data_IF_846716195223
#
_entry.id   IF_846716195223
#
_cell.length_a   1.000
_cell.length_b   1.000
_cell.length_c   1.000
_cell.angle_alpha   90.00
_cell.angle_beta   90.00
_cell.angle_gamma   90.00
#
_symmetry.space_group_name_H-M   'P 1'
#
loop_
_entity.id
_entity.type
_entity.pdbx_description
1 polymer ?
#
# COMPACT_ATOMS: atom_id res chain seq x y z
N UNK A 1 -2.19 -11.27 -16.98
CA UNK A 1 -1.87 -9.84 -16.81
C UNK A 1 -1.62 -9.09 -15.37
N UNK A 2 -0.74 -8.34 -15.15
CA UNK A 2 -0.47 -8.26 -14.24
C UNK A 2 -1.32 -7.30 -13.40
N UNK A 3 -1.18 -7.45 -11.93
CA UNK A 3 -2.33 -6.75 -11.26
C UNK A 3 -1.83 -5.76 -10.22
N UNK A 4 -2.19 -4.83 -9.95
CA UNK A 4 -2.40 -3.81 -8.59
C UNK A 4 -3.31 -4.47 -7.77
N UNK A 5 -2.89 -4.56 -5.97
CA UNK A 5 -3.64 -4.42 -4.98
C UNK A 5 -3.09 -3.53 -4.36
N UNK A 6 -4.67 -2.82 -3.44
CA UNK A 6 -4.78 -1.70 -2.70
C UNK A 6 -5.07 -2.33 -1.64
N UNK A 7 -4.28 -2.48 -0.64
CA UNK A 7 -5.17 -2.54 1.18
C UNK A 7 -4.88 -1.38 2.15
N UNK A 8 -5.82 -1.05 2.26
CA UNK A 8 -6.22 -0.39 3.32
C UNK A 8 -7.26 -0.45 4.86
N UNK A 9 -6.59 -0.17 5.95
CA UNK A 9 -7.17 0.35 6.98
C UNK A 9 -7.45 1.75 7.04
N UNK A 10 -8.78 2.11 7.61
CA UNK A 10 -9.46 3.51 7.74
C UNK A 10 -10.31 3.85 9.09
N UNK A 11 -10.06 4.50 9.88
CA UNK A 11 -10.75 4.72 10.60
C UNK A 11 -12.37 5.77 10.49
N UNK A 12 -11.94 7.18 9.65
CA UNK A 12 -12.95 8.11 9.69
C UNK A 12 -12.97 8.68 7.70
N UNK A 13 -12.49 7.03 7.17
CA UNK A 13 -12.66 7.40 5.54
C UNK A 13 -11.54 8.40 5.28
N UNK A 14 -10.40 8.78 6.03
CA UNK A 14 -9.36 9.85 5.16
C UNK A 14 -8.32 9.02 4.47
N UNK A 15 -8.35 7.81 5.45
CA UNK A 15 -6.93 6.60 4.32
C UNK A 15 -7.68 6.24 3.44
N UNK A 16 -9.14 5.71 3.43
CA UNK A 16 -10.08 5.04 2.26
C UNK A 16 -10.10 6.20 1.11
N UNK A 17 -10.26 7.62 1.46
CA UNK A 17 -10.12 8.30 0.33
C UNK A 17 -8.56 8.49 -0.51
N UNK A 18 -7.53 8.55 0.49
CA UNK A 18 -6.41 8.34 -0.28
C UNK A 18 -6.03 7.44 -0.79
N UNK A 19 -6.52 6.38 -0.54
CA UNK A 19 -6.17 4.63 -1.11
C UNK A 19 -6.97 4.71 -2.55
N UNK A 20 -8.35 5.18 -2.23
CA UNK A 20 -9.32 5.45 -3.72
C UNK A 20 -8.27 6.37 -4.80
N UNK A 21 -7.77 7.32 -4.38
CA UNK A 21 -7.12 8.49 -5.25
C UNK A 21 -6.26 7.76 -5.81
N UNK A 22 -5.01 6.58 -5.13
CA UNK A 22 -4.25 5.74 -5.45
C UNK A 22 -4.49 4.83 -6.41
N UNK A 23 -5.04 4.45 -6.00
CA UNK A 23 -6.20 3.64 -7.41
C UNK A 23 -6.15 4.08 -8.48
N UNK A 24 -7.21 5.08 -8.31
CA UNK A 24 -7.13 5.55 -10.08
C UNK A 24 -5.99 6.08 -10.35
N UNK A 25 -4.92 6.65 -9.49
CA UNK A 25 -3.46 6.91 -10.18
C UNK A 25 -3.65 5.53 -11.00
N UNK A 26 -3.19 4.14 -10.55
CA UNK A 26 -2.35 3.31 -10.75
C UNK A 26 -3.08 2.45 -12.03
N UNK A 27 -4.58 2.77 -11.68
CA UNK A 27 -5.74 1.93 -12.62
C UNK A 27 -5.32 2.93 -14.25
N UNK A 28 -4.74 3.72 -14.05
CA UNK A 28 -4.09 4.13 -15.64
C UNK A 28 -3.04 3.36 -16.36
N UNK A 29 -2.11 2.71 -15.92
CA UNK A 29 -1.09 1.94 -16.09
C UNK A 29 -1.78 0.44 -15.96
N UNK A 30 -2.17 -0.04 -14.67
CA UNK A 30 -2.17 -1.35 -14.47
C UNK A 30 -3.56 -1.62 -13.64
N UNK A 31 -3.98 -2.56 -14.57
CA UNK A 31 -5.24 -2.82 -13.37
C UNK A 31 -5.84 -3.16 -12.00
N UNK A 32 -6.16 -2.43 -11.50
CA UNK A 32 -5.86 -2.04 -9.49
C UNK A 32 -7.34 -3.12 -9.33
N UNK A 33 -7.20 -3.62 -7.90
CA UNK A 33 -8.26 -3.69 -7.20
C UNK A 33 -7.49 -2.78 -5.98
N UNK A 34 -8.73 -2.47 -4.97
CA UNK A 34 -8.64 -2.10 -3.39
C UNK A 34 -9.99 -2.86 -2.82
N UNK A 35 -9.02 -3.48 -1.93
CA UNK A 35 -10.24 -3.85 -0.75
C UNK A 35 -9.50 -3.31 0.57
N UNK A 36 -10.53 -3.35 1.72
CA UNK A 36 -10.58 -3.02 3.14
C UNK A 36 -9.63 -4.14 3.78
N UNK A 37 -9.29 -4.04 4.80
CA UNK A 37 -7.85 -4.85 5.66
C UNK A 37 -8.71 -6.28 5.80
N UNK A 38 -10.09 -6.07 6.03
CA UNK A 38 -10.93 -6.93 7.19
C UNK A 38 -11.29 -8.09 5.67
N UNK A 39 -11.02 -7.42 4.40
CA UNK A 39 -11.31 -8.64 3.42
C UNK A 39 -10.35 -9.26 2.52
N UNK A 40 -8.95 -8.12 3.06
CA UNK A 40 -7.70 -9.03 1.98
C UNK A 40 -7.67 -9.68 2.24
N UNK A 41 -7.08 -10.47 1.38
CA UNK A 41 -6.16 -12.13 1.08
C UNK A 41 -5.44 -12.34 2.02
N UNK A 42 -4.67 -13.48 2.70
CA UNK A 42 -4.16 -13.88 3.23
C UNK A 42 -2.78 -14.19 2.97
N UNK A 43 -3.06 -14.99 1.29
CA UNK A 43 -2.19 -15.81 -0.12
C UNK A 43 -2.21 -14.31 -0.77
N UNK A 44 -1.59 -13.89 -1.51
CA UNK A 44 -1.64 -12.67 -2.11
C UNK A 44 -2.07 -13.77 -3.53
N UNK A 45 -3.00 -13.38 -4.59
CA UNK A 45 -3.42 -13.62 -5.98
C UNK A 45 -1.82 -14.00 -6.85
N UNK A 46 -1.54 -14.96 -7.61
CA UNK A 46 -0.24 -14.97 -8.44
C UNK A 46 -0.19 -14.16 -9.15
N UNK A 47 -1.23 -13.13 -9.89
CA UNK A 47 -1.04 -12.38 -11.04
C UNK A 47 -0.93 -10.99 -9.98
N UNK A 48 -0.94 -10.76 -8.99
CA UNK A 48 -0.60 -9.56 -8.63
C UNK A 48 0.72 -9.53 -8.27
N UNK A 49 1.64 -8.24 -8.53
CA UNK A 49 2.63 -7.77 -8.94
C UNK A 49 3.22 -6.76 -7.64
N UNK A 50 2.42 -5.31 -7.78
CA UNK A 50 1.97 -4.58 -6.81
C UNK A 50 1.33 -4.51 -5.67
N UNK A 51 1.72 -4.62 -4.33
CA UNK A 51 1.15 -4.54 -3.28
C UNK A 51 1.28 -3.62 -2.71
N UNK A 52 0.14 -2.27 -2.79
CA UNK A 52 0.05 -1.28 -2.20
C UNK A 52 -0.60 -1.27 -0.63
N UNK A 53 0.24 -0.77 0.53
CA UNK A 53 -0.86 -0.69 2.08
C UNK A 53 -0.76 0.34 2.43
N UNK A 54 -1.80 0.53 2.70
CA UNK A 54 -1.97 2.50 3.68
C UNK A 54 -3.12 2.14 4.65
N UNK A 55 -2.85 2.69 5.92
CA UNK A 55 -3.41 2.99 6.99
C UNK A 55 -2.95 4.73 8.02
N UNK A 56 -4.21 4.64 9.30
CA UNK A 56 -4.17 6.04 9.59
C UNK A 56 -2.59 5.38 10.54
N UNK A 57 -1.90 6.73 10.97
CA UNK A 57 -0.90 6.82 11.92
C UNK A 57 -1.58 6.78 13.17
N UNK A 58 -1.78 5.91 14.50
CA UNK A 58 -2.13 6.08 15.44
C UNK A 58 -0.84 5.76 16.37
N UNK A 59 -0.88 6.40 17.75
CA UNK A 59 0.04 6.37 18.99
C UNK A 59 1.58 6.22 18.07
N UNK A 60 2.40 6.53 17.61
CA UNK A 60 3.43 6.40 16.91
C UNK A 60 3.76 5.40 15.79
N UNK A 61 2.23 4.97 15.29
CA UNK A 61 2.29 3.57 14.17
C UNK A 61 1.41 3.23 13.80
N UNK A 62 1.22 1.98 13.50
CA UNK A 62 -0.06 1.55 13.11
C UNK A 62 -1.41 1.22 14.35
N UNK A 63 -2.59 1.25 13.85
CA UNK A 63 -3.63 1.28 15.03
C UNK A 63 -3.20 0.07 15.83
N UNK A 64 -3.48 -0.37 17.05
CA UNK A 64 -4.00 -1.22 17.76
C UNK A 64 -5.56 -1.54 18.23
N UNK A 65 -5.38 -2.66 18.50
CA UNK A 65 -7.06 -3.01 18.89
C UNK A 65 -7.88 -1.95 19.45
N UNK A 66 -7.43 -1.25 21.26
CA UNK A 66 -7.63 -0.05 21.92
C UNK A 66 -7.33 1.37 21.15
N UNK A 67 -6.46 1.50 20.27
CA UNK A 67 -6.61 2.76 19.64
C UNK A 67 -8.08 2.71 18.64
N UNK A 68 -8.35 1.60 18.34
CA UNK A 68 -9.48 1.35 17.29
C UNK A 68 -10.73 1.28 18.68
N UNK A 69 -10.99 0.79 19.11
CA UNK A 69 -12.27 1.33 20.09
C UNK A 69 -12.12 2.30 20.64
N UNK A 70 -11.07 3.07 20.73
CA UNK A 70 -10.64 4.75 20.56
C UNK A 70 -11.03 5.56 20.25
N UNK A 71 -10.91 5.09 18.96
CA UNK A 71 -11.33 6.16 17.69
C UNK A 71 -13.06 5.54 17.40
N UNK A 72 -13.76 4.04 17.48
CA UNK A 72 -14.91 3.84 17.20
C UNK A 72 -15.76 4.86 18.49
N UNK A 73 -15.36 4.81 19.53
CA UNK A 73 -16.05 5.36 20.27
C UNK A 73 -16.22 7.45 20.29
N UNK A 74 -15.01 7.95 19.11
CA UNK A 74 -14.50 8.96 18.79
C UNK A 74 -15.65 9.29 17.81
N UNK A 75 -15.64 8.42 16.93
CA UNK A 75 -16.71 7.97 15.96
C UNK A 75 -18.28 7.80 15.95
N UNK A 76 -19.04 8.26 16.85
CA UNK A 76 -20.20 7.81 17.44
C UNK A 76 -20.73 6.60 17.70
N UNK A 77 -19.63 5.42 17.24
CA UNK A 77 -20.06 3.85 17.20
C UNK A 77 -19.37 3.46 15.37
N UNK A 78 -18.94 4.58 14.62
CA UNK A 78 -19.01 3.38 13.21
C UNK A 78 -17.72 4.47 12.77
N UNK A 79 -16.95 3.03 12.67
CA UNK A 79 -15.58 3.63 11.78
C UNK A 79 -15.73 2.38 11.02
N UNK A 80 -14.92 2.90 9.72
CA UNK A 80 -14.78 1.80 8.20
C UNK A 80 -14.04 1.01 8.70
N UNK A 81 -13.08 0.44 9.20
CA UNK A 81 -12.47 -0.71 9.43
C UNK A 81 -12.51 -0.97 10.94
N UNK A 82 -13.77 -1.81 11.01
CA UNK A 82 -14.41 -2.38 12.54
C UNK A 82 -14.00 -3.34 13.03
N UNK A 83 -13.36 -4.20 11.65
CA UNK A 83 -13.05 -5.93 12.26
C UNK A 83 -11.57 -5.70 12.55
N UNK A 84 -10.52 -6.21 11.77
CA UNK A 84 -9.06 -6.45 12.02
C UNK A 84 -8.31 -5.41 11.58
N UNK A 85 -7.15 -4.77 11.77
CA UNK A 85 -6.45 -3.97 11.50
C UNK A 85 -5.12 -4.34 10.66
N UNK A 86 -4.68 -3.56 10.35
CA UNK A 86 -2.83 -3.85 9.15
C UNK A 86 -2.10 -4.64 9.90
N UNK A 87 -2.47 -4.80 11.76
CA UNK A 87 -1.44 -5.67 12.45
C UNK A 87 -1.29 -6.59 12.28
N UNK A 88 -3.20 -7.32 12.83
CA UNK A 88 -3.59 -8.53 12.55
C UNK A 88 -3.26 -9.12 11.25
N UNK A 89 -3.69 -8.20 10.10
CA UNK A 89 -3.44 -8.59 8.95
C UNK A 89 -2.16 -9.36 8.46
N UNK A 90 -1.05 -8.59 8.58
CA UNK A 90 0.92 -8.79 8.56
C UNK A 90 0.70 -10.04 9.61
N UNK A 91 0.05 -10.65 10.05
CA UNK A 91 0.42 -11.79 11.16
C UNK A 91 -0.08 -12.87 10.52
N UNK A 92 -0.90 -12.51 9.72
CA UNK A 92 -1.97 -13.89 8.67
C UNK A 92 -1.29 -13.85 7.41
N UNK A 93 -0.72 -12.58 6.81
CA UNK A 93 -0.05 -12.54 5.70
C UNK A 93 0.82 -13.43 5.22
N UNK A 94 0.83 -14.60 4.46
CA UNK A 94 2.07 -15.42 4.16
C UNK A 94 3.21 -14.95 3.69
N UNK A 95 4.45 -15.26 3.58
CA UNK A 95 5.08 -14.94 3.13
C UNK A 95 5.61 -14.53 1.36
N UNK A 96 6.27 -13.63 0.95
CA UNK A 96 6.52 -13.35 -0.49
C UNK A 96 7.22 -14.68 -1.31
N UNK A 97 6.47 -15.21 -1.79
CA UNK A 97 7.31 -16.59 -2.79
C UNK A 97 7.51 -16.27 -4.06
N UNK A 98 6.58 -15.40 -4.48
CA UNK A 98 6.65 -14.30 -5.74
C UNK A 98 7.58 -13.40 -5.77
N UNK A 99 7.66 -12.41 -7.00
CA UNK A 99 8.16 -11.22 -6.76
C UNK A 99 7.70 -10.18 -7.09
N UNK A 100 6.67 -10.16 -6.08
CA UNK A 100 5.45 -9.10 -5.41
C UNK A 100 7.01 -7.99 -4.72
N UNK A 101 6.44 -6.86 -5.36
CA UNK A 101 6.49 -5.61 -4.59
C UNK A 101 6.12 -4.99 -4.29
N UNK A 102 6.32 -3.89 -2.85
CA UNK A 102 5.24 -3.10 -2.16
C UNK A 102 5.61 -1.95 -1.96
N UNK A 103 4.76 -1.07 -1.91
CA UNK A 103 4.61 -0.04 -1.67
C UNK A 103 3.39 0.56 -0.16
N UNK A 104 4.23 1.67 0.64
CA UNK A 104 2.75 1.91 1.69
C UNK A 104 2.89 2.88 1.67
N UNK A 105 1.83 3.56 2.30
CA UNK A 105 1.26 4.78 2.92
C UNK A 105 0.07 5.36 4.12
N UNK A 106 0.60 6.65 4.58
CA UNK A 106 0.04 6.54 5.63
C UNK A 106 -1.27 7.90 5.71
N UNK A 107 -1.74 8.15 6.47
CA UNK A 107 -2.84 9.24 6.86
C UNK A 107 -2.14 9.51 8.27
N UNK A 108 -1.87 10.82 8.62
CA UNK A 108 -1.64 11.32 9.71
C UNK A 108 -1.56 12.73 10.06
N UNK A 109 -1.62 13.40 11.25
CA UNK A 109 -2.18 14.50 11.58
C UNK A 109 -1.03 15.61 11.03
N UNK A 110 -1.24 16.56 10.21
CA UNK A 110 -0.40 17.57 9.73
C UNK A 110 0.45 18.63 10.88
N UNK A 111 0.15 18.81 11.71
CA UNK A 111 0.30 19.79 13.03
C UNK A 111 -0.45 19.51 14.23
N UNK A 112 0.15 18.97 15.27
CA UNK A 112 1.82 19.39 15.79
C UNK A 112 2.26 17.76 15.28
N UNK A 113 3.53 18.16 14.88
CA UNK A 113 4.56 16.69 14.03
C UNK A 113 4.34 15.60 15.08
N UNK A 114 3.66 14.48 14.99
CA UNK A 114 3.83 13.29 16.02
C UNK A 114 4.99 12.54 15.63
N UNK A 115 5.80 12.06 16.21
CA UNK A 115 6.94 11.15 15.79
C UNK A 115 5.98 9.79 15.81
N UNK A 116 6.81 8.59 14.49
CA UNK A 116 6.32 7.28 14.09
C UNK A 116 5.62 7.67 12.76
N UNK A 117 5.19 6.71 12.55
CA UNK A 117 4.58 6.30 10.82
C UNK A 117 4.05 5.23 10.73
N UNK A 118 2.57 4.88 10.23
CA UNK A 118 2.28 3.45 10.31
C UNK A 118 2.39 3.12 8.71
N UNK A 119 3.02 3.99 7.99
CA UNK A 119 3.52 3.52 6.78
C UNK A 119 4.82 3.03 7.25
N UNK A 120 5.86 3.69 7.36
CA UNK A 120 7.78 2.78 8.01
C UNK A 120 7.36 1.25 8.50
N UNK A 121 6.24 1.72 9.53
CA UNK A 121 5.78 0.25 10.32
C UNK A 121 5.61 -0.79 9.60
N UNK A 122 4.63 -0.62 8.71
CA UNK A 122 4.23 -1.66 7.94
C UNK A 122 5.52 -1.59 6.61
N UNK A 123 5.77 -1.19 5.95
CA UNK A 123 7.27 -1.39 5.33
C UNK A 123 8.06 -2.39 6.13
N UNK A 124 8.44 -2.00 7.33
CA UNK A 124 9.27 -2.49 8.04
C UNK A 124 8.70 -4.30 7.91
N UNK A 125 7.61 -4.39 8.79
CA UNK A 125 6.39 -5.47 8.46
C UNK A 125 6.75 -6.45 7.07
N UNK A 126 6.52 -5.94 6.28
CA UNK A 126 6.59 -6.44 4.99
C UNK A 126 7.95 -6.78 4.69
N UNK A 127 8.70 -6.39 4.88
CA UNK A 127 10.59 -6.72 4.31
C UNK A 127 10.56 -7.93 5.07
N UNK A 128 10.37 -8.41 6.51
CA UNK A 128 9.98 -9.54 7.01
C UNK A 128 9.61 -10.22 6.91
N UNK A 129 8.44 -10.25 5.95
CA UNK A 129 7.52 -11.22 5.24
C UNK A 129 8.36 -11.38 3.85
N UNK A 130 9.53 -10.96 3.17
CA UNK A 130 10.55 -11.09 1.91
C UNK A 130 9.79 -10.06 1.18
N UNK A 131 8.93 -8.84 1.22
CA UNK A 131 8.80 -7.97 0.36
C UNK A 131 9.68 -7.45 -0.22
N UNK A 132 9.76 -6.99 -1.48
CA UNK A 132 10.97 -5.49 -1.55
C UNK A 132 10.11 -4.96 -1.73
N UNK A 133 10.73 -3.46 -1.10
CA UNK A 133 9.91 -1.77 -1.28
C UNK A 133 10.23 -1.65 -2.92
N UNK A 134 9.32 -1.16 -3.42
CA UNK A 134 9.11 -0.49 -4.75
C UNK A 134 9.78 1.33 -4.74
N UNK A 135 9.21 1.83 -3.43
CA UNK A 135 9.17 3.03 -3.21
C UNK A 135 9.39 3.57 -2.15
N UNK A 136 9.92 4.47 -1.80
CA UNK A 136 9.81 4.70 -0.42
C UNK A 136 8.12 4.93 0.54
N UNK A 137 8.16 4.68 1.83
CA UNK A 137 6.96 5.04 2.41
C UNK A 137 6.15 6.77 2.26
N UNK A 138 5.16 6.92 2.00
CA UNK A 138 4.58 8.00 1.73
C UNK A 138 3.40 8.31 3.12
N UNK A 139 3.65 10.03 2.96
CA UNK A 139 2.67 10.07 3.92
C UNK A 139 1.92 11.23 3.52
N UNK A 140 0.07 11.07 3.68
CA UNK A 140 -1.19 12.14 3.54
C UNK A 140 -1.30 13.15 4.66
N UNK A 141 -1.94 14.38 4.83
CA UNK A 141 -2.12 14.70 5.94
C UNK A 141 -3.38 15.33 5.90
N UNK A 142 -3.78 14.95 7.60
CA UNK A 142 -5.44 15.37 8.08
C UNK A 142 -4.90 16.80 8.51
N UNK A 143 -6.12 17.15 8.93
CA UNK A 143 -6.44 18.75 9.33
C UNK A 143 -6.31 18.28 11.29
N UNK A 144 -6.72 16.80 11.34
CA UNK A 144 -7.06 16.75 13.11
C UNK A 144 -7.27 15.12 13.18
N UNK A 145 -7.76 14.48 14.10
CA UNK A 145 -7.99 12.92 14.51
C UNK A 145 -8.71 12.17 13.41
N UNK A 146 -10.09 13.40 12.81
CA UNK A 146 -11.11 12.97 12.32
C UNK A 146 -11.26 13.27 10.75
N UNK A 147 -10.35 14.19 10.57
CA UNK A 147 -9.97 14.57 9.53
C UNK A 147 -10.48 16.18 9.01
N UNK A 148 -10.59 17.16 8.16
CA UNK A 148 -10.31 16.53 7.12
C UNK A 148 -8.91 16.26 6.60
N UNK A 149 -8.94 15.73 5.41
CA UNK A 149 -7.76 16.20 4.82
C UNK A 149 -7.41 17.04 3.93
N UNK A 150 -5.98 17.27 4.36
CA UNK A 150 -5.65 18.61 4.09
C UNK A 150 -5.96 19.03 2.13
N UNK A 151 -5.97 20.19 1.99
CA UNK A 151 -6.12 20.71 0.77
C UNK A 151 -5.39 19.86 -0.53
N UNK A 152 -5.43 19.12 -1.38
CA UNK A 152 -4.40 18.75 -2.23
C UNK A 152 -3.81 17.25 -2.22
N UNK A 153 -4.44 16.69 -1.08
CA UNK A 153 -3.92 15.55 -0.69
C UNK A 153 -4.01 13.94 -1.52
N UNK A 154 -5.45 14.35 -2.27
CA UNK A 154 -6.27 13.69 -2.69
C UNK A 154 -5.24 13.93 -4.19
N UNK A 155 -5.08 14.74 -4.77
CA UNK A 155 -4.45 14.70 -5.75
C UNK A 155 -3.26 14.13 -5.74
N UNK A 156 -2.48 14.39 -4.65
CA UNK A 156 -1.19 14.04 -4.58
C UNK A 156 -1.20 12.52 -4.68
N UNK A 157 -2.09 12.20 -4.01
CA UNK A 157 -2.10 10.65 -3.89
C UNK A 157 -2.49 9.69 -5.30
N UNK A 158 -2.95 10.43 -6.05
CA UNK A 158 -3.59 10.25 -7.34
C UNK A 158 -2.11 10.35 -8.18
N UNK A 159 -1.14 11.34 -8.19
CA UNK A 159 -0.14 11.43 -8.65
C UNK A 159 1.01 10.26 -7.84
N UNK A 160 1.04 9.77 -6.76
CA UNK A 160 1.89 8.97 -6.54
C UNK A 160 0.80 7.35 -7.05
N UNK A 161 0.23 7.65 -7.24
CA UNK A 161 -0.53 6.40 -8.12
C UNK A 161 -0.10 6.08 -9.06
N UNK A 162 -0.01 7.48 -9.88
CA UNK A 162 0.42 7.08 -11.49
C UNK A 162 1.98 6.84 -11.53
N UNK A 163 2.41 7.48 -10.68
CA UNK A 163 4.08 7.13 -10.59
C UNK A 163 4.58 5.59 -10.01
N UNK A 164 3.65 5.08 -9.15
CA UNK A 164 3.80 3.75 -8.84
C UNK A 164 3.15 2.62 -10.26
N UNK A 165 2.29 3.11 -11.10
CA UNK A 165 2.48 2.39 -12.47
C UNK A 165 2.90 2.44 -13.41
N UNK A 166 3.76 3.87 -13.20
CA UNK A 166 4.57 3.79 -14.59
C UNK A 166 5.86 2.69 -13.93
N UNK A 167 6.02 2.92 -12.60
CA UNK A 167 7.09 1.97 -12.08
C UNK A 167 7.09 0.30 -12.33
N UNK A 168 5.93 0.13 -12.33
CA UNK A 168 5.43 -1.28 -12.93
C UNK A 168 5.57 -1.74 -14.15
N UNK A 169 5.18 -0.54 -15.05
CA UNK A 169 5.35 -1.14 -16.91
C UNK A 169 6.75 -1.30 -16.67
N UNK A 170 7.97 -0.05 -16.38
CA UNK A 170 8.95 -0.52 -16.69
C UNK A 170 9.72 -1.99 -16.04
N UNK A 171 9.36 -2.36 -15.38
CA UNK A 171 9.72 -3.57 -14.93
C UNK A 171 9.22 -4.92 -15.78
N UNK A 172 8.27 -4.79 -16.13
CA UNK A 172 8.18 -5.31 -17.37
C UNK A 172 8.73 -5.39 -18.64
N UNK A 173 8.70 -4.45 -19.03
CA UNK A 173 9.64 -4.18 -20.46
C UNK A 173 10.87 -4.97 -20.14
N UNK A 174 11.78 -4.53 -19.15
CA UNK A 174 13.04 -4.72 -18.41
C UNK A 174 13.16 -6.34 -18.28
N UNK A 175 11.87 -6.94 -17.80
CA UNK A 175 11.97 -8.45 -17.82
C UNK A 175 11.76 -9.23 -19.34
N UNK A 176 11.47 -8.51 -19.82
CA UNK A 176 10.92 -8.95 -21.46
C UNK A 176 11.88 -9.09 -22.40
N UNK A 177 13.03 -8.64 -22.39
CA UNK A 177 14.12 -7.94 -23.49
C UNK A 177 14.36 -9.58 -23.65
N UNK A 178 14.58 -9.54 -24.90
CA UNK A 178 15.23 -10.83 -25.63
C UNK A 178 16.75 -11.23 -25.47
N UNK A 179 16.69 -12.41 -24.51
CA UNK A 179 18.14 -13.34 -24.46
C UNK A 179 18.66 -13.30 -25.41
N UNK A 180 19.70 -12.26 -26.00
CA UNK A 180 20.15 -12.97 -26.89
C UNK A 180 20.82 -14.48 -26.88
N UNK A 181 20.35 -15.16 -28.04
CA UNK A 181 20.84 -16.75 -27.99
C UNK A 181 22.24 -16.25 -28.58
N UNK A 182 23.56 -16.28 -27.71
CA UNK A 182 25.06 -16.23 -28.67
C UNK A 182 24.64 -17.45 -29.08
N UNK A 183 24.76 -17.24 -30.87
CA UNK A 183 25.12 -18.51 -31.37
C UNK A 183 26.36 -18.79 -32.16
N UNK A 184 26.75 -19.60 -30.81
CA UNK A 184 28.49 -20.12 -30.85
C UNK A 184 28.53 -20.79 -32.44
N UNK A 185 29.06 -20.22 -33.61
CA UNK A 185 29.02 -20.65 -35.03
C UNK A 185 30.14 -21.87 -34.89
N UNK A 186 30.56 -22.74 -34.18
CA UNK A 186 31.55 -23.84 -34.73
C UNK A 186 31.79 -23.96 -36.43
N UNK A 187 32.64 -23.51 -36.50
CA UNK A 187 33.47 -24.01 -37.96
C UNK A 187 34.54 -24.90 -37.59
N UNK A 188 33.74 -25.97 -38.01
CA UNK A 188 35.07 -27.30 -37.91
C UNK A 188 35.39 -27.36 -39.72
N UNK A 189 36.52 -27.42 -39.74
CA UNK A 189 37.35 -28.16 -40.83
C UNK A 189 38.06 -29.46 -40.53
#
# INVERSE_FOLDING_TARGET
MTRALVVFESMFGNTQKIAEAVREGLSSSVPTVILEVGTAPHVLPDDVELLVVGGPTHAFGMSRPGTREDATRQGGGHIVSAGIGLREWFSTLEQNTADVVVATFDTRIAKPRVPGSAARAAEKRLRKLGFRVAVDSESFYVTGTAGPLVAGETERARAWGETLGEACEHRHVDAGGPREVEATATSGS
#
